data_IF_575906949636
#
_entry.id   IF_575906949636
#
_cell.length_a   1.000
_cell.length_b   1.000
_cell.length_c   1.000
_cell.angle_alpha   90.00
_cell.angle_beta   90.00
_cell.angle_gamma   90.00
#
_symmetry.space_group_name_H-M   'P 1'
#
loop_
_entity.id
_entity.type
_entity.pdbx_description
1 polymer ?
#
# COMPACT_ATOMS: atom_id res chain seq x y z
N UNK A 1 -6.00 8.46 15.70
CA UNK A 1 -5.54 6.85 16.66
C UNK A 1 -4.26 6.69 15.80
N UNK A 2 -2.93 6.71 16.38
CA UNK A 2 -2.16 6.12 15.79
C UNK A 2 -1.71 4.46 15.48
N UNK A 3 -2.57 4.32 14.49
CA UNK A 3 -1.97 2.78 14.42
C UNK A 3 -0.70 2.65 14.19
N UNK A 4 0.26 1.79 14.38
CA UNK A 4 1.20 0.99 14.17
C UNK A 4 1.21 -0.59 13.33
N UNK A 5 1.25 -0.91 12.06
CA UNK A 5 1.74 -2.14 11.90
C UNK A 5 3.02 -2.39 10.75
N UNK A 6 3.44 -3.41 11.32
CA UNK A 6 4.59 -4.04 11.22
C UNK A 6 4.50 -5.12 10.71
N UNK A 7 4.58 -5.28 9.09
CA UNK A 7 4.76 -6.95 8.40
C UNK A 7 6.31 -7.17 8.12
N UNK A 8 6.39 -7.79 8.55
CA UNK A 8 8.21 -8.58 8.13
C UNK A 8 7.48 -10.36 7.90
N UNK A 9 5.71 -10.53 7.68
CA UNK A 9 6.01 -11.75 6.50
C UNK A 9 5.34 -11.62 5.23
N UNK A 10 4.80 -12.70 4.58
CA UNK A 10 4.22 -12.74 3.55
C UNK A 10 3.06 -12.59 3.46
N UNK A 11 2.41 -11.49 2.87
CA UNK A 11 1.04 -10.87 2.52
C UNK A 11 0.60 -11.14 1.13
N UNK A 12 -0.68 -11.78 0.76
CA UNK A 12 -1.23 -12.45 -0.63
C UNK A 12 -2.50 -12.31 0.12
N UNK A 13 -3.00 -11.19 -1.28
CA UNK A 13 -4.33 -10.42 -1.15
C UNK A 13 -4.97 -10.81 -2.70
N UNK A 14 -6.22 -11.47 -2.60
CA UNK A 14 -6.48 -11.82 -4.03
C UNK A 14 -8.52 -11.81 -3.63
N UNK A 15 -9.18 -12.19 -4.97
CA UNK A 15 -10.78 -11.88 -4.45
C UNK A 15 -11.18 -10.68 -3.95
N UNK A 16 -10.96 -9.85 -4.47
CA UNK A 16 -11.44 -8.25 -4.14
C UNK A 16 -11.35 -8.30 -2.26
N UNK A 17 -9.89 -9.07 -1.82
CA UNK A 17 -9.93 -8.57 -0.11
C UNK A 17 -8.87 -7.62 -0.16
N UNK A 18 -8.95 -7.21 1.68
CA UNK A 18 -8.00 -6.02 1.66
C UNK A 18 -6.89 -6.82 2.64
N UNK A 19 -5.72 -6.44 2.47
CA UNK A 19 -4.71 -7.02 3.48
C UNK A 19 -4.23 -6.41 4.17
N UNK A 20 -3.98 -5.03 4.40
CA UNK A 20 -3.83 -4.53 5.98
C UNK A 20 -4.74 -3.32 5.69
N UNK A 21 -6.04 -3.09 6.68
CA UNK A 21 -6.89 -2.02 6.61
C UNK A 21 -6.99 -1.44 7.77
N UNK A 22 -6.74 0.25 7.72
CA UNK A 22 -6.81 0.69 8.70
C UNK A 22 -7.56 2.48 8.29
N UNK A 23 -8.63 2.79 9.60
CA UNK A 23 -9.37 3.92 9.56
C UNK A 23 -8.09 4.53 10.81
N UNK A 24 -7.78 5.64 10.34
CA UNK A 24 -7.53 6.67 11.57
C UNK A 24 -6.18 7.41 11.27
N UNK A 25 -6.18 8.98 11.75
CA UNK A 25 -4.97 9.92 11.03
C UNK A 25 -3.74 9.56 11.55
N UNK A 26 -2.60 9.78 10.83
CA UNK A 26 -1.25 9.21 11.05
C UNK A 26 -1.37 8.13 11.53
N UNK A 27 -2.00 6.99 10.75
CA UNK A 27 -1.32 5.95 11.16
C UNK A 27 -0.28 5.39 10.21
N UNK A 28 0.56 4.35 10.91
CA UNK A 28 1.96 4.31 10.11
C UNK A 28 1.85 2.44 9.44
N UNK A 29 2.03 2.11 8.52
CA UNK A 29 2.71 0.65 8.14
C UNK A 29 3.71 0.84 7.61
N UNK A 30 4.48 0.01 8.27
CA UNK A 30 6.27 -0.51 7.56
C UNK A 30 5.57 -2.48 7.25
N UNK A 31 5.67 -2.17 6.04
CA UNK A 31 6.03 -3.27 5.11
C UNK A 31 7.03 -3.77 4.60
N UNK A 32 7.80 -4.66 5.50
CA UNK A 32 9.22 -5.74 5.26
C UNK A 32 9.36 -6.80 4.25
N UNK A 33 7.69 -7.67 4.58
CA UNK A 33 7.47 -8.82 3.95
C UNK A 33 7.37 -8.18 2.24
N UNK A 34 7.43 -9.68 1.87
CA UNK A 34 6.83 -9.06 0.46
C UNK A 34 5.08 -9.38 0.54
N UNK A 35 4.26 -8.95 -0.68
CA UNK A 35 3.10 -8.75 -0.90
C UNK A 35 2.85 -8.89 -1.82
N UNK A 36 1.80 -10.03 -2.25
CA UNK A 36 1.34 -10.06 -3.10
C UNK A 36 -0.04 -9.49 -3.85
N UNK A 37 -0.64 -8.62 -4.41
CA UNK A 37 -1.75 -8.16 -4.54
C UNK A 37 -2.25 -8.45 -5.94
N UNK A 38 -3.59 -9.70 -6.40
CA UNK A 38 -4.10 -10.29 -7.49
C UNK A 38 -5.68 -9.98 -7.47
N UNK A 39 -6.31 -9.78 -8.53
CA UNK A 39 -7.58 -9.61 -8.53
C UNK A 39 -8.25 -8.31 -8.49
N UNK A 40 -9.34 -7.69 -9.38
CA UNK A 40 -9.92 -6.99 -9.06
C UNK A 40 -10.00 -6.54 -7.83
N UNK A 41 -10.59 -5.13 -7.51
CA UNK A 41 -11.29 -4.48 -6.34
C UNK A 41 -9.99 -5.15 -4.83
N UNK A 42 -8.73 -5.96 -5.41
CA UNK A 42 -8.28 -6.40 -4.29
C UNK A 42 -7.00 -5.36 -3.69
N UNK A 43 -6.68 -4.80 -2.25
CA UNK A 43 -5.76 -3.58 -1.66
C UNK A 43 -4.89 -4.35 -1.23
N UNK A 44 -3.95 -4.62 -0.99
CA UNK A 44 -2.69 -5.07 -0.13
C UNK A 44 -2.73 -4.06 1.19
N UNK A 45 -2.86 -2.85 1.24
CA UNK A 45 -2.28 -1.51 1.94
C UNK A 45 -3.65 -0.55 1.85
N UNK A 46 -4.48 -0.41 2.31
CA UNK A 46 -5.72 0.79 2.72
C UNK A 46 -5.43 1.34 3.82
N UNK A 47 -5.21 2.56 3.86
CA UNK A 47 -5.54 3.63 4.99
C UNK A 47 -6.45 4.84 4.57
N UNK A 48 -7.36 4.58 5.39
CA UNK A 48 -8.19 5.80 5.17
C UNK A 48 -7.47 6.92 6.79
N UNK A 49 -7.02 8.06 6.45
CA UNK A 49 -6.80 9.11 7.44
C UNK A 49 -5.67 9.57 6.78
N UNK A 50 -5.63 11.12 7.45
CA UNK A 50 -4.85 12.11 6.67
C UNK A 50 -3.34 11.41 7.23
N UNK A 51 -2.32 12.35 6.77
CA UNK A 51 -1.08 12.30 7.50
C UNK A 51 0.00 10.87 7.79
N UNK A 52 -0.85 9.52 7.12
CA UNK A 52 -0.69 8.46 6.72
C UNK A 52 0.55 8.37 5.97
N UNK A 53 1.93 7.33 6.96
CA UNK A 53 2.86 6.51 6.46
C UNK A 53 2.80 5.92 5.93
N UNK A 54 2.89 4.95 4.84
CA UNK A 54 3.51 3.84 4.53
C UNK A 54 4.85 3.56 3.89
N UNK A 55 5.43 2.40 4.36
CA UNK A 55 6.91 2.30 4.22
C UNK A 55 7.06 0.76 3.70
N UNK A 56 7.27 0.64 2.00
CA UNK A 56 7.15 -0.37 1.40
C UNK A 56 8.59 -1.28 0.92
N UNK A 57 9.14 -1.65 2.12
CA UNK A 57 10.61 -1.97 2.13
C UNK A 57 10.77 -3.61 1.28
N UNK A 58 9.65 -4.44 1.13
CA UNK A 58 9.40 -5.87 0.60
C UNK A 58 9.18 -5.35 -0.55
N UNK A 59 9.56 -6.68 -1.52
CA UNK A 59 9.37 -6.77 -2.84
C UNK A 59 7.33 -7.27 -2.87
N UNK A 60 7.08 -6.10 -3.97
CA UNK A 60 5.23 -6.69 -4.09
C UNK A 60 5.37 -6.60 -5.35
N UNK A 61 4.53 -7.55 -5.70
CA UNK A 61 3.93 -7.96 -7.20
C UNK A 61 2.54 -7.62 -7.27
N UNK A 62 1.87 -6.98 -8.11
CA UNK A 62 0.38 -6.23 -8.42
C UNK A 62 0.05 -6.83 -9.56
N UNK A 63 -0.73 -7.58 -9.55
CA UNK A 63 -1.44 -8.14 -10.94
C UNK A 63 -2.83 -7.85 -11.03
N UNK A 64 -3.37 -8.67 -12.57
CA UNK A 64 -5.23 -8.59 -12.33
C UNK A 64 -6.13 -7.33 -11.84
N UNK A 65 -5.86 -6.63 -11.92
CA UNK A 65 -6.58 -5.82 -11.44
C UNK A 65 -6.27 -4.96 -9.94
N UNK A 66 -5.70 -5.48 -9.73
CA UNK A 66 -5.37 -4.93 -7.86
C UNK A 66 -4.56 -3.57 -7.74
N UNK A 67 -4.80 -3.27 -6.29
CA UNK A 67 -3.88 -2.35 -5.96
C UNK A 67 -3.02 -2.41 -4.87
N UNK A 68 -1.80 -2.10 -4.75
CA UNK A 68 -0.55 -2.85 -3.93
C UNK A 68 -0.86 -1.96 -2.57
N UNK A 69 -0.51 -0.34 -2.76
CA UNK A 69 -1.26 0.62 -1.50
C UNK A 69 -2.35 1.69 -2.17
N UNK A 70 -3.15 2.08 -1.54
CA UNK A 70 -4.29 3.17 -1.34
C UNK A 70 -3.94 3.55 -0.34
N UNK A 71 -4.13 5.27 -0.22
CA UNK A 71 -4.42 5.91 1.01
C UNK A 71 -5.46 7.30 0.64
N UNK A 72 -6.26 7.04 1.62
CA UNK A 72 -7.70 8.22 1.25
C UNK A 72 -7.63 8.97 2.38
N UNK A 73 -6.22 10.30 2.53
CA UNK A 73 -6.46 11.48 2.74
C UNK A 73 -5.11 12.28 2.59
N UNK A 74 -5.33 13.75 3.49
CA UNK A 74 -4.39 14.68 3.04
C UNK A 74 -3.17 14.18 3.88
N UNK A 75 -2.21 14.86 3.16
CA UNK A 75 -0.32 14.80 3.54
C UNK A 75 0.11 13.55 4.13
N UNK A 76 -0.58 12.62 2.97
CA UNK A 76 0.38 11.20 3.23
C UNK A 76 1.50 11.31 2.67
N UNK A 77 2.68 9.62 3.06
CA UNK A 77 3.33 9.70 3.35
C UNK A 77 3.58 8.45 2.44
N UNK A 78 3.84 7.67 1.19
CA UNK A 78 4.27 6.37 0.57
C UNK A 78 5.82 7.07 0.24
N UNK A 79 6.41 6.04 1.08
CA UNK A 79 7.91 5.53 0.41
C UNK A 79 7.97 3.49 -0.10
N UNK A 80 8.14 4.06 -1.24
CA UNK A 80 8.78 2.46 -2.11
C UNK A 80 9.97 2.84 -2.11
N UNK A 81 10.43 1.42 -0.91
CA UNK A 81 11.84 1.81 -0.54
C UNK A 81 12.61 0.53 -1.36
N UNK A 82 11.66 -0.75 -1.41
CA UNK A 82 12.02 -2.18 -2.10
C UNK A 82 11.34 -1.93 -3.59
N UNK A 83 11.02 -3.09 -4.50
CA UNK A 83 10.81 -3.10 -5.47
C UNK A 83 9.24 -3.86 -5.64
N UNK A 84 8.86 -2.73 -6.59
CA UNK A 84 7.17 -2.94 -6.61
C UNK A 84 7.24 -3.45 -8.39
N UNK A 85 6.83 -4.72 -8.72
CA UNK A 85 6.21 -4.98 -9.82
C UNK A 85 4.45 -4.59 -10.07
N UNK A 86 4.06 -3.95 -11.31
CA UNK A 86 2.98 -3.95 -10.94
C UNK A 86 2.75 -4.37 -12.73
N UNK A 87 1.95 -5.59 -12.71
CA UNK A 87 1.54 -6.04 -14.16
C UNK A 87 0.18 -6.50 -14.68
N UNK A 88 -0.23 -6.74 -15.51
CA UNK A 88 -1.88 -6.78 -16.23
C UNK A 88 -2.49 -5.39 -16.23
N UNK A 89 -3.77 -5.22 -16.58
CA UNK A 89 -4.60 -4.66 -17.02
C UNK A 89 -5.24 -4.05 -16.05
N UNK A 90 -5.14 -2.75 -15.60
CA UNK A 90 -5.96 -1.82 -14.68
C UNK A 90 -5.09 -2.13 -12.91
N UNK A 91 -4.07 -2.42 -13.02
CA UNK A 91 -3.35 -2.81 -11.97
C UNK A 91 -2.75 -1.43 -11.31
N UNK A 92 -2.76 -1.01 -10.29
CA UNK A 92 -2.15 0.21 -9.67
C UNK A 92 -1.19 -0.14 -8.47
N UNK A 93 0.04 0.50 -8.78
CA UNK A 93 0.91 0.29 -7.60
C UNK A 93 0.55 1.46 -6.38
N UNK A 94 0.72 2.43 -6.13
CA UNK A 94 0.35 2.83 -5.52
C UNK A 94 -0.95 4.24 -6.13
N UNK A 95 -1.83 4.25 -5.06
CA UNK A 95 -2.90 5.18 -5.70
C UNK A 95 -3.13 6.36 -4.05
N UNK A 96 -3.02 7.38 -4.46
CA UNK A 96 -3.53 8.49 -3.20
C UNK A 96 -4.56 9.47 -3.42
N UNK A 97 -5.61 9.70 -2.57
CA UNK A 97 -7.02 10.69 -3.01
C UNK A 97 -6.63 11.22 -1.32
N UNK A 98 -5.95 12.26 -1.60
CA UNK A 98 -5.81 13.60 -0.63
C UNK A 98 -4.71 15.11 -1.54
N UNK A 99 -4.88 15.58 -0.84
CA UNK A 99 -3.70 16.61 -0.81
C UNK A 99 -2.11 16.82 -0.23
N UNK A 100 -1.13 17.10 -1.09
CA UNK A 100 -0.69 17.41 -0.98
C UNK A 100 0.63 15.99 -0.45
N UNK A 101 0.21 15.05 -0.82
CA UNK A 101 1.03 13.73 -0.73
C UNK A 101 1.84 13.99 -1.47
N UNK A 102 3.08 12.96 -0.55
CA UNK A 102 4.49 12.99 -0.70
C UNK A 102 4.39 11.16 -1.70
N UNK A 103 5.27 10.40 -2.28
CA UNK A 103 5.90 9.51 -3.02
C UNK A 103 7.06 9.45 -2.81
N UNK A 104 7.66 8.64 -2.23
CA UNK A 104 9.34 8.63 -2.81
C UNK A 104 9.62 7.18 -3.25
N UNK A 105 10.07 7.02 -4.86
CA UNK A 105 10.18 6.01 -4.91
C UNK A 105 11.62 5.13 -5.34
N UNK A 106 12.39 4.83 -3.95
CA UNK A 106 13.96 4.69 -3.78
C UNK A 106 13.65 3.62 -4.17
N UNK A 107 12.91 2.55 -4.65
CA UNK A 107 13.29 1.10 -5.72
C UNK A 107 13.35 0.86 -6.57
N UNK A 108 14.16 -0.31 -7.25
CA UNK A 108 14.24 -0.59 -8.38
C UNK A 108 13.34 -0.74 -9.44
#
# INVERSE_FOLDING_TARGET
NNAVVNQDGELDVSGGGHGIDITGDSATVDNKGGMTVADADSIGIQIDGDKAVVNNDGDNAISNGGTGTQVNGDEATVNNNGSTTVDGKDSTGTEINGDKAIVNNDGD
#
